data_IF_181499886165
#
_entry.id   IF_181499886165
#
_cell.length_a   1.000
_cell.length_b   1.000
_cell.length_c   1.000
_cell.angle_alpha   90.00
_cell.angle_beta   90.00
_cell.angle_gamma   90.00
#
_symmetry.space_group_name_H-M   'P 1'
#
loop_
_entity.id
_entity.type
_entity.pdbx_description
1 polymer ?
#
# COMPACT_ATOMS: atom_id res chain seq x y z
N UNK A 1 4.72 20.46 -6.42
CA UNK A 1 3.56 19.69 -6.48
C UNK A 1 2.31 20.96 -6.16
N UNK A 2 1.46 21.81 -6.83
CA UNK A 2 0.84 22.49 -5.59
C UNK A 2 -0.78 22.11 -5.24
N UNK A 3 -1.27 20.73 -5.03
CA UNK A 3 -1.87 20.33 -4.94
C UNK A 3 -1.98 18.89 -4.30
N UNK A 4 -0.46 18.83 -3.83
CA UNK A 4 -0.04 17.70 -3.10
C UNK A 4 -0.25 16.26 -3.79
N UNK A 5 -0.46 16.12 -5.11
CA UNK A 5 -0.94 14.85 -5.67
C UNK A 5 0.02 14.91 -7.34
N UNK A 6 0.57 13.75 -7.45
CA UNK A 6 1.32 13.57 -9.16
C UNK A 6 0.14 12.66 -9.73
N UNK A 7 0.50 13.13 -11.14
CA UNK A 7 -0.30 12.50 -12.55
C UNK A 7 0.03 11.23 -12.63
N UNK A 8 1.35 11.25 -12.56
CA UNK A 8 1.66 10.06 -12.73
C UNK A 8 1.68 9.12 -14.24
N UNK A 9 1.11 7.90 -14.34
CA UNK A 9 0.72 7.41 -16.16
C UNK A 9 -0.50 7.76 -16.44
N UNK A 10 -1.47 8.75 -15.49
CA UNK A 10 -2.74 8.94 -16.16
C UNK A 10 -3.47 8.23 -15.68
N UNK A 11 -3.52 7.02 -15.16
CA UNK A 11 -4.18 6.17 -14.54
C UNK A 11 -5.10 6.22 -13.28
N UNK A 12 -6.17 5.99 -13.32
CA UNK A 12 -7.13 6.28 -12.19
C UNK A 12 -7.93 4.86 -11.54
N UNK A 13 -7.68 4.49 -10.01
CA UNK A 13 -8.48 3.24 -9.89
C UNK A 13 -9.34 3.82 -8.46
N UNK A 14 -10.90 3.55 -8.85
CA UNK A 14 -11.62 4.40 -7.94
C UNK A 14 -12.00 3.45 -7.50
N UNK A 15 -12.34 4.06 -6.01
CA UNK A 15 -13.12 3.37 -4.91
C UNK A 15 -14.18 3.71 -4.25
N UNK A 16 -15.29 3.24 -4.22
CA UNK A 16 -16.80 3.53 -3.38
C UNK A 16 -16.23 3.81 -1.47
N UNK A 17 -18.06 4.64 -1.47
CA UNK A 17 -17.93 4.67 0.07
C UNK A 17 -18.01 3.38 0.93
N UNK A 18 -17.99 2.25 0.29
CA UNK A 18 -17.94 1.06 0.92
C UNK A 18 -16.72 0.63 1.30
N UNK A 19 -15.35 0.74 0.96
CA UNK A 19 -14.49 0.62 0.68
C UNK A 19 -13.91 1.05 2.30
N UNK A 20 -13.18 -0.37 3.04
CA UNK A 20 -12.07 0.20 4.35
C UNK A 20 -11.13 0.98 3.95
N UNK A 21 -10.40 2.14 4.36
CA UNK A 21 -9.29 2.47 4.22
C UNK A 21 -8.16 2.00 4.90
N UNK A 22 -8.76 0.96 6.14
CA UNK A 22 -7.43 0.14 6.55
C UNK A 22 -7.04 -0.88 5.68
N UNK A 23 -8.08 -1.55 5.00
CA UNK A 23 -7.57 -2.61 4.30
C UNK A 23 -7.04 -2.19 2.84
N UNK A 24 -7.77 -0.65 2.08
CA UNK A 24 -6.72 -0.11 1.16
C UNK A 24 -5.36 -0.12 1.68
N UNK A 25 -5.30 0.98 2.44
CA UNK A 25 -3.76 0.75 3.00
C UNK A 25 -2.79 -0.31 2.85
N UNK A 26 -3.31 -0.82 3.55
CA UNK A 26 -3.02 -2.65 3.27
C UNK A 26 -2.74 -3.71 2.32
N UNK A 27 -3.65 -3.03 1.46
CA UNK A 27 -3.67 -4.01 0.03
C UNK A 27 -2.13 -3.31 -0.57
N UNK A 28 -2.25 -2.05 -0.75
CA UNK A 28 -1.42 -0.78 -1.55
C UNK A 28 0.14 -1.19 -0.94
N UNK A 29 0.50 -1.22 0.49
CA UNK A 29 1.03 -1.65 1.10
C UNK A 29 2.06 -2.91 1.14
N UNK A 30 1.02 -3.99 1.08
CA UNK A 30 1.85 -5.16 0.82
C UNK A 30 2.30 -5.38 -0.59
N UNK A 31 1.61 -4.63 -1.69
CA UNK A 31 2.16 -4.59 -3.38
C UNK A 31 3.14 -3.69 -2.90
N UNK A 32 3.28 -2.50 -2.52
CA UNK A 32 4.82 -1.99 -2.57
C UNK A 32 5.45 -2.61 -1.85
N UNK A 33 5.67 -3.48 -0.29
CA UNK A 33 6.57 -4.23 0.13
C UNK A 33 6.82 -4.94 -0.44
N UNK A 34 6.62 -6.21 -1.08
CA UNK A 34 6.83 -7.29 -2.04
C UNK A 34 7.37 -6.65 -3.25
N UNK A 35 7.11 -5.52 -3.92
CA UNK A 35 7.92 -4.96 -5.18
C UNK A 35 9.02 -4.63 -4.78
N UNK A 36 9.05 -4.01 -3.46
CA UNK A 36 10.61 -3.20 -3.39
C UNK A 36 11.90 -4.10 -3.57
N UNK A 37 12.78 -3.70 -4.42
CA UNK A 37 14.08 -4.37 -5.08
C UNK A 37 14.71 -4.91 -4.09
N UNK A 38 14.93 -4.22 -2.90
CA UNK A 38 16.23 -4.13 -1.71
C UNK A 38 17.25 -3.90 -2.06
N UNK A 39 17.40 -2.65 -3.12
CA UNK A 39 18.47 -2.35 -2.76
C UNK A 39 18.92 -0.87 -2.02
N UNK A 40 17.58 -0.67 -1.15
CA UNK A 40 17.78 0.44 -0.12
C UNK A 40 17.22 -0.44 1.22
N UNK A 41 17.70 -0.48 1.89
CA UNK A 41 17.13 -0.91 3.01
C UNK A 41 16.08 -0.73 4.00
N UNK A 42 15.89 0.54 4.08
CA UNK A 42 15.14 1.77 4.43
C UNK A 42 13.70 1.35 4.16
N UNK A 43 13.70 1.25 2.32
CA UNK A 43 12.70 1.19 1.85
C UNK A 43 12.24 -0.75 2.09
N UNK A 44 13.06 -1.36 1.86
CA UNK A 44 12.51 -3.06 1.68
C UNK A 44 12.23 -3.22 2.99
N UNK A 45 12.77 -2.74 4.45
CA UNK A 45 12.48 -3.11 5.65
C UNK A 45 11.16 -2.17 6.38
N UNK A 46 11.13 -1.03 5.75
CA UNK A 46 10.15 0.28 5.49
C UNK A 46 8.97 -0.48 5.21
N UNK A 47 8.85 -0.70 4.11
CA UNK A 47 7.54 -1.15 3.53
C UNK A 47 6.80 -2.43 4.17
N UNK A 48 8.02 -3.51 4.12
CA UNK A 48 7.40 -4.22 5.34
C UNK A 48 6.76 -4.50 6.81
N UNK A 49 7.74 -3.49 7.36
CA UNK A 49 7.41 -3.04 8.82
C UNK A 49 5.80 -2.86 9.09
N UNK A 50 5.92 -1.49 7.54
CA UNK A 50 4.28 -0.55 7.46
C UNK A 50 3.18 -1.76 7.03
N UNK A 51 3.59 -2.99 6.11
CA UNK A 51 2.50 -3.70 5.40
C UNK A 51 2.01 -4.80 6.88
N UNK A 52 3.18 -5.29 7.71
CA UNK A 52 2.89 -5.81 8.68
C UNK A 52 2.22 -5.11 10.06
N UNK A 53 2.44 -3.60 10.02
CA UNK A 53 1.11 -3.17 11.07
C UNK A 53 0.11 -2.81 10.74
N UNK A 54 -0.25 -2.70 9.34
CA UNK A 54 -1.47 -2.35 8.56
C UNK A 54 -2.02 -4.15 8.60
N UNK A 55 -1.85 -4.72 8.57
CA UNK A 55 -2.05 -6.13 8.70
C UNK A 55 -2.76 -6.34 10.06
N UNK A 56 -2.37 -5.93 10.82
CA UNK A 56 -2.54 -5.85 12.39
C UNK A 56 -3.43 -5.29 12.20
N UNK A 57 -4.25 -4.60 12.07
CA UNK A 57 -5.51 -3.40 12.65
C UNK A 57 -6.82 -3.96 12.65
N UNK A 58 -6.56 -4.78 13.59
CA UNK A 58 -8.59 -4.80 14.07
C UNK A 58 -9.21 -3.46 14.26
N UNK A 59 -8.89 -2.69 13.53
CA UNK A 59 -9.97 -1.18 14.25
C UNK A 59 -8.75 0.07 14.01
N UNK A 60 -9.57 1.30 14.71
CA UNK A 60 -9.29 2.43 14.40
C UNK A 60 -7.50 2.29 14.80
N UNK A 61 -6.79 2.96 14.11
CA UNK A 61 -5.35 3.57 14.02
C UNK A 61 -4.86 4.29 15.16
N UNK A 62 -4.74 4.76 16.65
CA UNK A 62 -4.88 5.20 17.55
C UNK A 62 -3.54 4.89 18.02
N UNK A 63 -2.81 5.28 19.11
CA UNK A 63 -1.93 5.40 20.12
C UNK A 63 -0.91 5.19 19.37
N UNK A 64 0.08 4.47 20.49
CA UNK A 64 1.42 4.03 20.03
C UNK A 64 1.82 3.57 18.44
N UNK A 65 0.70 2.30 17.94
CA UNK A 65 0.65 2.56 16.54
C UNK A 65 0.52 3.05 15.45
N UNK A 66 -0.25 3.75 16.21
CA UNK A 66 -0.18 5.15 15.08
C UNK A 66 1.10 6.10 14.95
N UNK A 67 1.84 6.80 15.95
CA UNK A 67 2.99 6.87 16.15
C UNK A 67 4.30 6.01 15.44
N UNK A 68 4.38 4.51 15.72
CA UNK A 68 5.04 4.19 14.82
C UNK A 68 5.11 3.95 13.62
N UNK A 69 3.66 3.81 12.67
CA UNK A 69 3.36 3.91 11.37
C UNK A 69 3.78 5.20 10.23
N UNK A 70 3.44 6.61 11.58
CA UNK A 70 3.85 7.85 11.37
C UNK A 70 5.66 7.68 11.10
N UNK A 71 5.98 7.05 12.05
CA UNK A 71 7.85 7.79 12.36
C UNK A 71 8.17 6.94 10.83
N UNK A 72 7.80 5.43 10.81
CA UNK A 72 8.31 4.75 9.60
C UNK A 72 8.13 5.51 8.35
N UNK A 73 6.67 5.83 8.05
CA UNK A 73 6.58 6.68 7.01
C UNK A 73 7.48 8.09 6.51
N UNK A 74 7.92 8.07 7.60
CA UNK A 74 8.62 9.43 7.66
C UNK A 74 10.03 9.34 7.39
N UNK A 75 10.43 7.90 7.40
CA UNK A 75 12.10 7.65 6.97
C UNK A 75 12.45 6.22 5.90
N UNK A 76 10.80 6.10 5.37
CA UNK A 76 10.97 4.68 4.74
C UNK A 76 11.56 5.45 3.15
N UNK A 77 12.01 6.49 2.88
CA UNK A 77 12.35 7.02 1.62
C UNK A 77 13.83 7.42 1.95
N UNK A 78 14.26 7.07 3.16
CA UNK A 78 15.69 7.46 3.43
C UNK A 78 16.62 6.90 2.59
N UNK A 79 17.68 7.56 1.40
CA UNK A 79 18.61 7.21 0.50
C UNK A 79 17.37 6.51 -0.41
N UNK A 80 16.48 6.53 -0.46
CA UNK A 80 15.91 5.98 -1.74
C UNK A 80 16.49 6.40 -3.24
N UNK A 81 16.68 5.39 -4.00
CA UNK A 81 16.82 5.42 -5.07
C UNK A 81 16.09 5.15 -6.56
N UNK A 82 14.72 4.89 -5.84
CA UNK A 82 13.57 5.08 -6.84
C UNK A 82 12.40 5.59 -6.11
N UNK A 83 11.18 5.95 -6.95
CA UNK A 83 9.78 6.05 -6.63
C UNK A 83 8.39 5.69 -5.61
N UNK A 84 9.46 3.91 -5.81
CA UNK A 84 8.29 3.52 -4.50
C UNK A 84 8.48 3.84 -3.26
N UNK A 85 9.23 3.89 -2.29
CA UNK A 85 8.93 4.10 -0.84
C UNK A 85 8.62 5.45 -0.57
N UNK A 86 8.37 6.63 -1.83
CA UNK A 86 8.07 7.73 -1.75
C UNK A 86 6.59 7.39 -2.33
N UNK A 87 5.93 6.51 -3.37
CA UNK A 87 4.33 6.15 -3.17
C UNK A 87 4.08 5.62 -1.37
N UNK A 88 4.70 4.57 -1.04
CA UNK A 88 4.50 3.61 0.50
C UNK A 88 4.23 5.55 0.99
N UNK A 89 4.90 6.06 1.78
CA UNK A 89 5.15 7.38 1.93
C UNK A 89 3.75 7.72 1.90
N UNK A 90 3.62 8.09 0.86
CA UNK A 90 2.11 9.39 0.18
C UNK A 90 1.13 8.90 0.02
N UNK A 91 0.66 7.60 -0.25
CA UNK A 91 -0.08 6.59 -0.25
C UNK A 91 -0.80 6.52 0.70
N UNK A 92 -0.27 5.89 1.89
CA UNK A 92 -0.18 5.59 3.20
C UNK A 92 -0.59 6.82 3.81
N UNK A 93 0.24 7.49 4.11
CA UNK A 93 -0.31 9.10 4.86
C UNK A 93 -1.56 9.58 4.26
N UNK A 94 -1.89 10.02 3.04
CA UNK A 94 -2.97 10.23 2.79
C UNK A 94 -4.16 9.28 3.26
N UNK A 95 -4.16 8.02 3.63
CA UNK A 95 -4.93 6.91 4.26
C UNK A 95 -5.39 7.55 5.75
N UNK A 96 -4.30 8.03 6.61
CA UNK A 96 -4.38 8.29 7.39
C UNK A 96 -5.40 8.57 8.62
N UNK A 97 -5.80 9.63 8.05
CA UNK A 97 -7.26 10.43 8.50
C UNK A 97 -8.34 9.45 8.77
N UNK A 98 -8.47 8.69 7.54
CA UNK A 98 -10.02 8.13 7.31
C UNK A 98 -9.61 7.33 8.61
N UNK A 99 -8.45 6.18 8.17
CA UNK A 99 -7.86 5.35 9.41
C UNK A 99 -8.43 5.18 10.74
N UNK A 100 -8.29 6.78 11.22
CA UNK A 100 -8.76 7.08 12.43
C UNK A 100 -10.13 7.27 12.82
N UNK A 101 -10.92 7.61 11.52
CA UNK A 101 -12.05 7.94 11.53
C UNK A 101 -13.14 6.62 12.17
N UNK A 102 -13.92 6.58 12.76
CA UNK A 102 -14.96 5.89 13.46
C UNK A 102 -15.78 4.81 12.38
N UNK A 103 -16.25 6.63 11.64
CA UNK A 103 -17.43 6.26 10.68
C UNK A 103 -16.50 5.69 9.25
N UNK A 104 -15.46 5.94 8.98
CA UNK A 104 -15.05 4.83 7.90
C UNK A 104 -14.95 3.63 7.67
N UNK A 105 -15.18 2.81 8.64
CA UNK A 105 -14.90 1.38 8.78
C UNK A 105 -16.20 0.78 7.64
N UNK A 106 -15.82 -0.11 7.34
CA UNK A 106 -16.57 -1.38 6.31
C UNK A 106 -16.01 -2.66 6.24
N UNK A 107 -17.04 -3.67 6.52
CA UNK A 107 -16.43 -4.90 6.08
C UNK A 107 -15.83 -4.95 5.10
N UNK A 108 -14.87 -5.80 5.28
CA UNK A 108 -14.10 -6.15 4.28
C UNK A 108 -14.34 -7.07 2.90
N UNK A 109 -13.57 -6.57 1.48
CA UNK A 109 -14.36 -7.01 0.61
C UNK A 109 -12.99 -7.70 -0.49
N UNK A 110 -11.76 -7.97 0.34
CA UNK A 110 -10.97 -8.39 -0.63
C UNK A 110 -9.97 -7.42 -1.38
N UNK A 111 -9.78 -6.14 -0.84
CA UNK A 111 -9.30 -5.55 -1.98
C UNK A 111 -8.16 -6.12 -2.61
N UNK A 112 -7.99 -6.69 -3.85
CA UNK A 112 -6.40 -6.95 -4.38
C UNK A 112 -5.81 -5.84 -5.60
N UNK A 113 -4.78 -5.13 -4.80
CA UNK A 113 -3.99 -4.19 -5.80
C UNK A 113 -2.88 -5.47 -6.41
N UNK A 114 -2.76 -5.43 -7.84
CA UNK A 114 -2.38 -6.63 -8.61
C UNK A 114 -1.25 -5.36 -9.99
N UNK A 115 -0.29 -6.01 -10.25
CA UNK A 115 0.26 -5.73 -11.54
C UNK A 115 -0.68 -5.58 -12.85
N UNK A 116 -0.94 -4.65 -13.69
CA UNK A 116 -1.57 -4.71 -15.10
C UNK A 116 -0.32 -5.56 -15.93
N UNK A 117 -0.41 -6.44 -17.08
CA UNK A 117 0.26 -7.13 -17.63
C UNK A 117 0.11 -7.20 -18.94
N UNK A 118 -1.22 -6.47 -19.36
CA UNK A 118 -1.57 -6.71 -20.78
C UNK A 118 -2.98 -5.65 -20.75
N UNK A 119 -3.06 -5.64 -21.82
CA UNK A 119 -4.27 -4.43 -22.14
C UNK A 119 -4.79 -5.05 -23.47
N UNK A 120 -6.13 -6.01 -23.35
CA UNK A 120 -6.82 -6.87 -24.45
C UNK A 120 -8.15 -6.46 -24.82
N UNK A 121 -8.54 -5.86 -26.02
CA UNK A 121 -9.32 -5.78 -26.41
C UNK A 121 -10.58 -4.55 -25.23
N UNK A 122 -9.49 -3.44 -24.54
CA UNK A 122 -10.26 -2.79 -24.24
C UNK A 122 -10.36 -3.10 -22.73
N UNK A 123 -9.44 -3.92 -21.72
CA UNK A 123 -9.94 -5.06 -20.56
C UNK A 123 -8.10 -5.36 -20.05
N UNK A 124 -8.06 -4.79 -19.17
CA UNK A 124 -6.71 -4.50 -18.49
C UNK A 124 -6.77 -6.40 -18.00
N UNK A 125 -5.46 -7.01 -18.26
CA UNK A 125 -5.15 -8.17 -17.87
C UNK A 125 -4.05 -8.04 -16.95
N UNK A 126 -4.71 -8.64 -15.33
CA UNK A 126 -4.28 -8.68 -14.41
C UNK A 126 -3.43 -9.57 -13.58
N UNK A 127 -2.20 -9.53 -13.33
CA UNK A 127 -1.24 -10.73 -12.76
C UNK A 127 -2.27 -11.16 -11.20
N UNK A 128 -2.87 -12.11 -10.95
CA UNK A 128 -3.49 -12.99 -10.17
C UNK A 128 -2.53 -13.52 -9.28
N UNK A 129 -1.30 -14.26 -9.33
CA UNK A 129 -0.44 -14.72 -8.74
C UNK A 129 -0.16 -13.43 -7.54
N UNK A 130 0.25 -12.34 -8.17
CA UNK A 130 1.00 -11.39 -6.91
C UNK A 130 0.05 -11.70 -5.30
N UNK A 131 -1.04 -11.82 -5.15
CA UNK A 131 -2.01 -11.99 -4.12
C UNK A 131 -1.04 -13.25 -3.42
N UNK A 132 -0.15 -14.34 -4.09
CA UNK A 132 0.77 -15.46 -3.50
C UNK A 132 2.52 -14.47 -3.51
N UNK A 133 2.60 -13.76 -3.95
CA UNK A 133 3.91 -13.30 -3.68
C UNK A 133 4.24 -13.25 -2.45
N UNK A 134 5.66 -13.62 -1.95
CA UNK A 134 6.30 -13.01 -0.77
C UNK A 134 7.48 -12.13 -0.88
N UNK A 135 7.64 -11.20 0.05
CA UNK A 135 8.54 -10.17 -0.21
C UNK A 135 10.44 -10.72 -0.27
N UNK A 136 10.26 -12.13 -0.46
CA UNK A 136 11.78 -12.55 -1.00
C UNK A 136 11.42 -13.30 -2.29
N UNK A 137 10.33 -12.32 -2.75
CA UNK A 137 10.16 -12.36 -4.74
C UNK A 137 9.35 -14.26 -4.90
N UNK A 138 9.32 -14.88 -3.67
CA UNK A 138 8.93 -16.72 -3.93
C UNK A 138 7.20 -16.11 -4.19
N UNK A 139 6.60 -17.23 -4.55
CA UNK A 139 5.44 -17.90 -4.11
C UNK A 139 4.60 -18.55 -3.40
N UNK A 140 3.42 -18.38 -2.66
CA UNK A 140 2.92 -19.35 -2.20
C UNK A 140 2.58 -20.55 -2.70
N UNK A 141 2.21 -22.01 -2.82
CA UNK A 141 1.85 -22.57 -3.48
C UNK A 141 0.28 -22.77 -3.85
N UNK A 142 -0.44 -23.42 -4.64
CA UNK A 142 -1.57 -23.20 -4.73
C UNK A 142 -2.51 -24.42 -4.01
#
# INVERSE_FOLDING_TARGET
EAAGTGLGTGGFIVFDDRTDPAELAHAVSKFLGVESCGQCSACKLGCQHVTEVLAGLDGITEGPVYGDLRARLASVTDASRCFLPSQEQRVIASLLPDMRNPHARRPSRGIEITKIVDLDNGRFVLDHKQARKRPDWTYEPE
#
